data_IF_184090259021
#
_entry.id   IF_184090259021
#
_cell.length_a   1.000
_cell.length_b   1.000
_cell.length_c   1.000
_cell.angle_alpha   90.00
_cell.angle_beta   90.00
_cell.angle_gamma   90.00
#
_symmetry.space_group_name_H-M   'P 1'
#
loop_
_entity.id
_entity.type
_entity.pdbx_description
1 polymer ?
#
# COMPACT_ATOMS: atom_id res chain seq x y z
N UNK A 1 -31.29 6.45 27.20
CA UNK A 1 -30.56 5.90 26.05
C UNK A 1 -29.71 7.26 25.25
N UNK A 2 -30.45 8.31 24.71
CA UNK A 2 -29.92 9.80 24.22
C UNK A 2 -28.90 10.28 24.44
N UNK A 3 -28.39 10.15 25.78
CA UNK A 3 -26.76 10.78 26.71
C UNK A 3 -25.63 9.84 26.30
N UNK A 4 -25.63 8.68 25.67
CA UNK A 4 -25.12 7.61 25.90
C UNK A 4 -24.56 7.54 23.99
N UNK A 5 -25.74 7.72 23.28
CA UNK A 5 -25.00 7.89 21.83
C UNK A 5 -24.72 8.86 21.14
N UNK A 6 -24.72 10.39 21.78
CA UNK A 6 -24.32 11.65 21.90
C UNK A 6 -22.71 11.58 22.44
N UNK A 7 -22.72 10.70 24.03
CA UNK A 7 -21.28 10.52 24.32
C UNK A 7 -20.32 9.85 23.77
N UNK A 8 -20.55 8.57 22.78
CA UNK A 8 -20.10 7.56 22.32
C UNK A 8 -19.93 7.90 20.78
N UNK A 9 -20.75 9.25 20.74
CA UNK A 9 -19.94 10.16 19.01
C UNK A 9 -18.89 10.59 19.56
N UNK A 10 -19.08 11.28 20.58
CA UNK A 10 -18.27 12.65 21.12
C UNK A 10 -16.84 12.03 21.47
N UNK A 11 -16.71 10.67 22.38
CA UNK A 11 -15.66 9.74 22.58
C UNK A 11 -14.78 9.53 21.09
N UNK A 12 -15.62 8.79 20.49
CA UNK A 12 -15.16 8.31 19.08
C UNK A 12 -14.25 9.06 18.44
N UNK A 13 -15.11 10.42 18.17
CA UNK A 13 -14.55 11.37 17.72
C UNK A 13 -13.56 11.94 18.27
N UNK A 14 -13.29 12.01 19.18
CA UNK A 14 -12.39 12.56 20.25
C UNK A 14 -11.29 11.81 20.10
N UNK A 15 -11.16 10.21 20.42
CA UNK A 15 -10.28 9.26 19.96
C UNK A 15 -9.37 9.28 18.56
N UNK A 16 -10.55 9.44 17.76
CA UNK A 16 -9.69 9.83 15.84
C UNK A 16 -9.26 11.10 16.04
N UNK A 17 -9.36 12.13 16.48
CA UNK A 17 -8.75 13.42 16.58
C UNK A 17 -7.20 12.92 17.11
N UNK A 18 -7.24 12.43 18.76
CA UNK A 18 -5.91 12.48 19.12
C UNK A 18 -4.70 11.66 17.95
N UNK A 19 -5.91 10.04 17.45
CA UNK A 19 -4.84 9.43 16.43
C UNK A 19 -4.43 10.47 15.10
N UNK A 20 -5.33 11.59 14.63
CA UNK A 20 -4.81 12.37 13.64
C UNK A 20 -3.48 13.19 13.87
N UNK A 21 -2.93 13.51 14.90
CA UNK A 21 -1.65 14.11 15.50
C UNK A 21 -0.82 13.39 15.19
N UNK A 22 -0.36 12.03 15.84
CA UNK A 22 0.84 11.70 15.17
C UNK A 22 0.95 11.06 13.48
N UNK A 23 -0.27 11.04 12.90
CA UNK A 23 -0.47 10.67 11.63
C UNK A 23 0.30 12.08 11.21
N UNK A 24 -0.40 13.43 11.45
CA UNK A 24 0.40 14.67 10.45
C UNK A 24 1.67 14.68 11.08
N UNK A 25 2.16 14.94 12.37
CA UNK A 25 3.41 14.42 12.74
C UNK A 25 4.35 13.88 11.78
N UNK A 26 4.00 12.71 11.95
CA UNK A 26 4.74 11.49 11.09
C UNK A 26 5.06 11.84 9.49
N UNK A 27 3.43 12.48 9.13
CA UNK A 27 3.64 13.09 7.54
C UNK A 27 4.65 14.51 7.21
N UNK A 28 4.45 15.22 7.93
CA UNK A 28 5.38 16.54 8.56
C UNK A 28 6.85 15.75 8.71
N UNK A 29 7.03 15.29 9.41
CA UNK A 29 8.87 14.65 9.58
C UNK A 29 9.37 14.20 8.45
N UNK A 30 8.47 13.19 8.07
CA UNK A 30 8.86 12.73 6.57
C UNK A 30 9.17 13.53 5.31
N UNK A 31 8.45 14.84 5.38
CA UNK A 31 8.18 15.70 4.30
C UNK A 31 9.70 16.69 4.74
N UNK A 32 9.89 16.83 5.71
CA UNK A 32 11.26 17.68 6.28
C UNK A 32 12.53 16.99 6.06
N UNK A 33 12.73 15.39 6.60
CA UNK A 33 13.98 14.50 6.62
C UNK A 33 13.93 13.38 5.83
N UNK A 34 13.04 13.45 4.71
CA UNK A 34 12.98 12.41 3.41
C UNK A 34 14.02 12.52 2.62
N UNK A 35 15.58 11.81 2.47
CA UNK A 35 16.30 12.33 2.22
C UNK A 35 16.38 11.00 0.71
N UNK A 36 15.33 10.44 0.98
CA UNK A 36 15.25 9.40 -0.51
C UNK A 36 13.83 10.22 -1.24
N UNK A 37 14.29 10.15 -2.74
CA UNK A 37 12.94 10.55 -3.33
C UNK A 37 11.86 9.88 -3.43
N UNK A 38 11.63 8.45 -2.42
CA UNK A 38 11.39 7.72 -2.35
C UNK A 38 9.77 8.04 -1.05
N UNK A 39 10.43 8.57 0.30
CA UNK A 39 10.53 8.94 1.25
C UNK A 39 8.91 10.80 0.88
N UNK A 40 9.49 10.86 -0.09
CA UNK A 40 9.14 12.26 -0.81
C UNK A 40 7.71 11.83 -1.56
N UNK A 41 7.31 10.78 -1.81
CA UNK A 41 6.76 10.43 -2.83
C UNK A 41 5.29 9.79 -1.74
N UNK A 42 5.41 9.39 -0.52
CA UNK A 42 4.68 9.04 0.56
C UNK A 42 3.99 10.12 1.58
N UNK A 43 4.97 11.32 1.66
CA UNK A 43 4.55 12.40 2.46
C UNK A 43 3.48 13.30 2.21
N UNK A 44 2.52 13.72 0.56
CA UNK A 44 1.83 13.86 0.42
C UNK A 44 0.62 13.58 1.22
N UNK A 45 0.27 12.25 0.36
CA UNK A 45 -0.95 11.32 0.73
C UNK A 45 -1.04 11.31 2.40
N UNK A 46 -0.04 10.96 2.73
CA UNK A 46 -0.35 10.67 4.13
C UNK A 46 -0.54 11.88 5.17
N UNK A 47 0.30 13.50 4.49
CA UNK A 47 -0.48 14.50 5.66
C UNK A 47 -1.80 14.59 4.76
N UNK A 48 -2.01 15.05 3.55
CA UNK A 48 -3.67 14.82 3.18
C UNK A 48 -4.81 13.96 4.18
N UNK A 49 -4.59 12.75 4.13
CA UNK A 49 -5.46 11.76 5.06
C UNK A 49 -5.44 12.41 6.63
N UNK A 50 -4.19 12.68 7.08
CA UNK A 50 -3.76 13.56 8.46
C UNK A 50 -5.16 14.91 8.55
N UNK A 51 -4.67 15.44 7.83
CA UNK A 51 -5.55 16.77 7.78
C UNK A 51 -7.04 16.17 7.49
N UNK A 52 -8.05 15.72 6.59
CA UNK A 52 -8.59 15.38 6.35
C UNK A 52 -9.25 14.97 8.15
N UNK A 53 -9.03 13.83 8.75
CA UNK A 53 -9.22 12.70 9.36
C UNK A 53 -9.58 14.17 10.83
N UNK A 54 -8.41 15.08 11.18
CA UNK A 54 -8.78 16.11 11.98
C UNK A 54 -10.02 16.93 11.78
N UNK A 55 -9.95 17.16 10.23
CA UNK A 55 -11.52 18.45 10.20
C UNK A 55 -12.53 17.36 10.41
N UNK A 56 -12.68 15.99 10.21
CA UNK A 56 -13.69 15.39 10.50
C UNK A 56 -14.32 14.80 11.71
N UNK A 57 -13.03 14.96 12.53
CA UNK A 57 -13.17 14.95 13.83
C UNK A 57 -13.30 15.73 14.81
N UNK A 58 -12.88 17.00 14.47
CA UNK A 58 -13.43 18.56 14.82
C UNK A 58 -14.98 18.58 14.75
N UNK A 59 -15.20 18.46 13.68
CA UNK A 59 -17.03 18.75 13.77
C UNK A 59 -17.73 17.47 14.11
N UNK A 60 -17.38 16.01 14.01
CA UNK A 60 -17.95 15.27 14.91
C UNK A 60 -17.73 15.74 16.67
N UNK A 61 -16.71 16.38 16.49
CA UNK A 61 -16.78 16.69 18.32
C UNK A 61 -18.00 18.04 18.67
N UNK A 62 -17.77 19.03 17.95
CA UNK A 62 -18.69 20.14 17.66
C UNK A 62 -20.12 19.87 18.00
N UNK A 63 -20.28 18.69 16.90
CA UNK A 63 -21.70 18.69 16.64
C UNK A 63 -22.07 17.53 17.97
N UNK A 64 -21.33 17.04 18.10
CA UNK A 64 -22.20 16.05 19.70
C UNK A 64 -22.30 17.00 21.06
N UNK A 65 -21.06 17.94 21.23
CA UNK A 65 -21.09 18.81 22.12
C UNK A 65 -22.43 19.72 22.23
N UNK A 66 -22.54 20.58 21.02
CA UNK A 66 -23.28 21.55 20.57
C UNK A 66 -24.67 21.25 20.78
N UNK A 67 -25.43 19.53 20.28
CA UNK A 67 -26.32 19.26 19.65
C UNK A 67 -26.57 20.13 18.42
N UNK A 68 -25.95 20.83 17.55
CA UNK A 68 -26.06 21.68 16.47
C UNK A 68 -26.42 20.39 15.23
N UNK A 69 -28.03 20.39 14.65
CA UNK A 69 -28.77 19.50 14.01
C UNK A 69 -28.12 19.73 12.44
N UNK A 70 -27.51 21.09 11.82
CA UNK A 70 -27.19 20.89 10.94
C UNK A 70 -25.77 20.56 10.76
N UNK A 71 -24.99 20.81 11.74
CA UNK A 71 -23.72 19.99 11.58
C UNK A 71 -23.32 18.65 11.96
N UNK A 72 -24.53 18.02 12.51
CA UNK A 72 -24.93 17.02 12.56
C UNK A 72 -25.45 15.87 11.11
N UNK A 73 -25.71 16.97 10.63
CA UNK A 73 -26.29 16.73 9.33
C UNK A 73 -24.61 16.37 8.22
N UNK A 74 -24.16 17.54 8.39
CA UNK A 74 -23.24 17.72 7.79
C UNK A 74 -22.29 16.17 7.79
N UNK A 75 -22.14 16.52 9.07
CA UNK A 75 -21.03 15.03 9.48
C UNK A 75 -21.59 13.76 9.21
N UNK A 76 -23.09 12.97 9.17
CA UNK A 76 -23.74 12.08 8.36
C UNK A 76 -23.37 12.46 6.83
N UNK A 77 -23.53 13.32 6.49
CA UNK A 77 -22.86 13.44 4.56
C UNK A 77 -21.92 13.20 4.50
N UNK A 78 -20.61 13.83 5.04
CA UNK A 78 -19.32 13.31 5.06
C UNK A 78 -18.95 11.91 5.15
N UNK A 79 -20.02 11.36 6.62
CA UNK A 79 -19.38 10.09 6.80
C UNK A 79 -19.89 8.93 5.98
N UNK A 80 -21.16 9.20 5.37
CA UNK A 80 -21.75 8.85 3.44
C UNK A 80 -20.37 8.62 2.83
N UNK A 81 -20.40 9.82 2.63
CA UNK A 81 -19.06 9.94 1.08
C UNK A 81 -17.88 9.05 1.42
N UNK A 82 -17.36 8.90 2.47
CA UNK A 82 -16.42 8.21 2.93
C UNK A 82 -16.57 6.87 2.47
N UNK A 83 -17.67 6.30 3.45
CA UNK A 83 -18.04 5.28 3.35
C UNK A 83 -18.18 4.65 2.37
N UNK A 84 -18.95 5.50 0.68
CA UNK A 84 -18.82 4.74 -0.51
C UNK A 84 -17.54 4.98 -1.06
N UNK A 85 -16.86 5.96 -1.01
CA UNK A 85 -15.75 6.22 -1.52
C UNK A 85 -15.04 4.41 -1.09
N UNK A 86 -14.50 4.51 0.12
CA UNK A 86 -14.02 3.66 0.83
C UNK A 86 -14.58 1.90 0.16
N UNK A 87 -15.66 2.06 -0.04
CA UNK A 87 -16.31 0.93 -0.80
C UNK A 87 -15.89 0.58 -1.96
N UNK A 88 -16.20 1.63 -2.95
CA UNK A 88 -15.46 1.87 -4.54
C UNK A 88 -14.17 1.52 -4.42
N UNK A 89 -13.14 1.63 -3.38
CA UNK A 89 -12.00 1.76 -3.54
C UNK A 89 -11.75 0.39 -2.94
N UNK A 90 -12.34 -0.35 -1.88
CA UNK A 90 -11.73 -1.38 -1.51
C UNK A 90 -12.40 -2.87 -3.08
N UNK A 91 -13.42 -2.57 -3.87
CA UNK A 91 -13.72 -3.44 -4.94
C UNK A 91 -12.72 -3.28 -5.86
N UNK A 92 -12.20 -1.94 -6.28
CA UNK A 92 -11.41 -1.33 -7.64
C UNK A 92 -9.69 -2.45 -6.68
N UNK A 93 -9.59 -1.91 -5.59
CA UNK A 93 -8.16 -2.94 -4.92
C UNK A 93 -8.46 -4.11 -5.68
N UNK A 94 -9.75 -5.00 -5.11
CA UNK A 94 -9.97 -6.31 -4.99
C UNK A 94 -9.27 -6.70 -6.80
N UNK A 95 -10.14 -5.99 -7.35
CA UNK A 95 -10.18 -6.52 -9.38
C UNK A 95 -8.92 -6.14 -9.55
N UNK A 96 -8.01 -5.20 -9.34
CA UNK A 96 -6.98 -4.76 -9.46
C UNK A 96 -5.63 -5.81 -9.74
N UNK A 97 -5.80 -6.41 -7.74
CA UNK A 97 -4.92 -7.26 -7.48
C UNK A 97 -5.47 -8.35 -7.62
N UNK A 98 -6.48 -8.81 -8.27
CA UNK A 98 -6.93 -10.83 -8.60
C UNK A 98 -5.83 -11.12 -9.36
N UNK A 99 -5.18 -10.90 -10.52
CA UNK A 99 -4.50 -11.67 -10.69
C UNK A 99 -3.34 -11.23 -11.00
N UNK A 100 -2.34 -12.34 -11.45
CA UNK A 100 -0.87 -11.77 -10.97
C UNK A 100 -0.44 -13.34 -10.41
N UNK A 101 0.34 -14.11 -10.76
CA UNK A 101 0.66 -14.93 -9.35
C UNK A 101 2.45 -14.94 -9.82
N UNK A 102 3.06 -15.22 -8.39
CA UNK A 102 4.79 -15.92 -8.80
C UNK A 102 4.48 -17.32 -9.47
N UNK A 103 5.10 -17.69 -10.77
CA UNK A 103 5.39 -19.06 -11.17
C UNK A 103 6.03 -19.55 -10.39
N UNK A 104 5.81 -20.98 -9.74
CA UNK A 104 6.69 -21.98 -9.02
C UNK A 104 7.35 -22.57 -10.19
N UNK A 105 9.06 -22.72 -9.27
CA UNK A 105 10.34 -23.32 -10.26
C UNK A 105 10.35 -24.50 -9.61
N UNK A 106 10.17 -25.87 -10.38
CA UNK A 106 10.58 -26.71 -9.44
C UNK A 106 11.72 -26.96 -9.05
N UNK A 107 11.94 -27.15 -7.79
CA UNK A 107 13.28 -27.62 -6.89
C UNK A 107 13.55 -25.71 -6.42
N UNK A 108 12.95 -24.66 -6.27
CA UNK A 108 13.62 -24.01 -6.03
C UNK A 108 12.39 -23.43 -4.95
N UNK A 109 13.12 -22.95 -3.93
CA UNK A 109 12.46 -22.19 -2.67
C UNK A 109 11.35 -20.44 -2.90
N UNK A 110 12.29 -19.83 -3.99
CA UNK A 110 11.48 -18.58 -4.42
C UNK A 110 10.70 -18.90 -6.41
N UNK A 111 9.87 -18.08 -5.95
CA UNK A 111 8.87 -17.69 -7.85
C UNK A 111 9.91 -16.90 -8.36
N UNK A 112 9.18 -16.91 -9.84
CA UNK A 112 9.37 -16.33 -11.17
C UNK A 112 8.01 -15.45 -11.34
N UNK A 113 8.47 -14.06 -11.37
CA UNK A 113 7.22 -13.20 -11.63
C UNK A 113 7.91 -12.97 -13.34
N UNK A 114 6.15 -12.83 -14.38
CA UNK A 114 6.41 -12.22 -15.79
C UNK A 114 5.61 -11.09 -15.35
N UNK A 115 5.61 -10.07 -15.99
CA UNK A 115 4.96 -8.70 -16.26
C UNK A 115 3.61 -8.93 -16.70
N UNK A 116 3.41 -9.82 -17.79
CA UNK A 116 1.82 -10.06 -18.64
C UNK A 116 1.16 -10.64 -17.24
N UNK A 117 1.12 -11.55 -16.58
CA UNK A 117 0.40 -11.89 -15.64
C UNK A 117 -0.19 -11.17 -14.89
N UNK A 118 0.19 -10.02 -14.59
CA UNK A 118 -0.34 -8.90 -13.60
C UNK A 118 -1.80 -7.75 -15.03
N UNK A 119 -2.55 -7.57 -13.65
CA UNK A 119 -3.98 -6.54 -14.97
C UNK A 119 -3.14 -5.43 -15.64
N UNK A 120 -3.48 -4.82 -16.91
CA UNK A 120 -3.32 -3.86 -17.90
C UNK A 120 -3.15 -2.67 -16.62
N UNK A 121 -4.32 -2.50 -15.65
CA UNK A 121 -3.45 -1.00 -15.15
C UNK A 121 -2.50 -1.02 -14.25
N UNK A 122 -1.93 -2.11 -13.57
CA UNK A 122 -0.86 -2.07 -12.69
C UNK A 122 -0.13 -2.06 -14.15
N UNK A 123 0.31 -2.99 -14.94
CA UNK A 123 1.26 -2.89 -15.86
C UNK A 123 1.43 -1.12 -16.19
N UNK A 124 0.45 -0.71 -16.59
CA UNK A 124 0.56 0.62 -17.38
C UNK A 124 1.25 1.56 -16.42
N UNK A 125 1.32 1.36 -15.07
CA UNK A 125 2.28 2.54 -14.20
C UNK A 125 3.54 1.91 -13.81
N UNK A 126 3.73 0.52 -14.35
CA UNK A 126 5.44 0.30 -14.33
C UNK A 126 6.17 0.51 -15.94
N UNK A 127 5.18 0.06 -16.90
CA UNK A 127 5.67 0.44 -18.13
C UNK A 127 6.36 1.73 -18.49
N UNK A 128 5.96 2.82 -18.04
CA UNK A 128 5.96 4.75 -18.10
C UNK A 128 7.62 4.64 -17.84
N UNK A 129 8.41 4.77 -18.56
CA UNK A 129 10.21 5.23 -18.44
C UNK A 129 10.31 6.00 -17.55
N UNK A 130 9.85 7.27 -17.51
CA UNK A 130 9.83 8.38 -16.59
C UNK A 130 9.46 7.60 -15.32
N UNK A 131 8.88 7.32 -15.13
CA UNK A 131 7.77 6.72 -13.42
C UNK A 131 9.16 5.26 -13.21
N UNK A 132 9.04 4.59 -13.91
CA UNK A 132 9.77 3.41 -13.73
C UNK A 132 11.39 3.99 -13.39
N UNK A 133 12.03 4.78 -13.87
CA UNK A 133 13.12 5.43 -13.22
C UNK A 133 13.12 6.16 -12.19
N UNK A 134 11.88 6.59 -11.39
CA UNK A 134 12.07 7.02 -10.09
C UNK A 134 11.77 5.93 -8.86
N UNK A 135 11.06 4.87 -9.42
CA UNK A 135 11.17 3.88 -8.59
C UNK A 135 11.64 2.69 -8.39
N UNK A 136 12.57 2.91 -10.01
CA UNK A 136 13.58 2.09 -9.90
C UNK A 136 15.04 2.89 -8.95
N UNK A 137 15.20 3.86 -8.47
CA UNK A 137 15.78 4.83 -8.01
C UNK A 137 15.68 4.46 -6.28
N UNK A 138 13.97 4.50 -6.39
CA UNK A 138 13.69 4.15 -4.75
C UNK A 138 14.39 2.90 -4.61
N UNK A 139 14.20 1.79 -5.10
CA UNK A 139 14.58 0.35 -5.30
C UNK A 139 16.33 0.28 -4.84
N UNK A 140 17.10 1.27 -5.89
CA UNK A 140 18.37 0.47 -5.83
C UNK A 140 18.55 1.50 -3.86
N UNK A 141 17.96 2.40 -3.57
CA UNK A 141 18.31 3.66 -2.46
C UNK A 141 17.67 2.55 -1.18
N UNK A 142 17.21 1.96 -1.31
CA UNK A 142 16.40 0.86 -0.37
C UNK A 142 16.75 -0.32 -0.12
N UNK A 143 18.19 -0.33 -0.90
CA UNK A 143 18.91 -1.78 -0.72
C UNK A 143 18.26 -2.74 -0.75
N UNK A 144 17.51 -3.05 -1.49
CA UNK A 144 16.72 -4.51 -1.45
C UNK A 144 17.44 -5.48 -2.01
N UNK A 145 18.41 -5.69 -2.64
CA UNK A 145 19.74 -6.64 -2.95
C UNK A 145 20.89 -6.45 -1.84
N UNK A 146 21.25 -5.73 -0.92
CA UNK A 146 22.05 -5.59 -0.17
C UNK A 146 22.30 -6.88 0.56
N UNK A 147 21.11 -7.47 1.17
CA UNK A 147 21.25 -9.27 1.68
C UNK A 147 21.74 -10.21 0.97
N UNK A 148 21.42 -9.86 -0.27
CA UNK A 148 21.82 -11.02 -1.18
C UNK A 148 23.48 -10.83 -2.30
N UNK A 149 24.05 -9.26 -1.79
CA UNK A 149 25.28 -8.79 -2.51
C UNK A 149 25.97 -9.52 -0.73
N UNK A 150 25.34 -9.02 0.42
CA UNK A 150 26.09 -9.43 1.49
C UNK A 150 26.55 -11.21 1.46
N UNK A 151 25.67 -11.53 1.15
CA UNK A 151 25.74 -13.75 1.16
C UNK A 151 26.51 -13.83 -0.05
N UNK A 152 26.95 -13.20 -1.07
CA UNK A 152 27.71 -13.36 -2.16
C UNK A 152 29.30 -13.54 -1.54
N UNK A 153 29.51 -12.32 -0.76
CA UNK A 153 30.96 -11.89 0.08
C UNK A 153 30.98 -13.71 0.62
N UNK A 154 29.90 -14.36 1.18
CA UNK A 154 30.08 -15.74 1.68
C UNK A 154 30.38 -16.86 1.42
N UNK A 155 30.75 -16.66 -0.34
CA UNK A 155 30.45 -17.63 -0.90
C UNK A 155 29.39 -18.96 -0.95
N UNK A 156 27.88 -18.42 -0.71
CA UNK A 156 27.04 -18.84 -0.37
C UNK A 156 26.85 -20.07 -1.48
N UNK A 157 26.58 -21.02 -1.04
CA UNK A 157 26.52 -22.72 -1.96
C UNK A 157 25.07 -22.54 -3.02
N UNK A 158 25.34 -23.34 -4.33
CA UNK A 158 23.77 -22.72 -5.51
C UNK A 158 22.88 -23.55 -4.41
N UNK A 159 22.64 -24.80 -4.08
CA UNK A 159 22.21 -25.59 -3.16
C UNK A 159 21.10 -24.91 -2.01
N UNK A 160 21.92 -24.18 -1.10
CA UNK A 160 21.63 -22.74 -0.22
C UNK A 160 20.59 -21.80 -0.55
N UNK A 161 21.11 -21.23 -2.00
CA UNK A 161 20.53 -20.21 -2.61
C UNK A 161 19.38 -20.71 -3.32
N UNK A 162 19.23 -22.25 -3.50
CA UNK A 162 18.16 -22.69 -4.57
C UNK A 162 16.97 -23.05 -3.59
N UNK A 163 17.24 -23.26 -2.15
CA UNK A 163 16.18 -23.28 -1.16
C UNK A 163 15.69 -22.10 -0.51
N UNK A 164 16.57 -21.14 -1.09
CA UNK A 164 16.09 -19.66 -0.30
C UNK A 164 14.76 -19.32 -0.60
N UNK A 165 14.19 -19.01 0.58
CA UNK A 165 12.97 -17.85 0.36
C UNK A 165 13.29 -16.83 -0.09
N UNK A 166 13.47 -16.10 -1.23
CA UNK A 166 13.34 -14.84 -1.86
C UNK A 166 12.44 -14.32 -1.63
N UNK A 167 12.05 -12.83 -1.26
CA UNK A 167 10.85 -11.74 -1.76
C UNK A 167 10.62 -11.61 -2.88
N UNK A 168 9.37 -11.22 -3.20
CA UNK A 168 9.28 -11.34 -4.77
C UNK A 168 10.21 -10.05 -5.83
N UNK A 169 10.40 -8.62 -4.81
CA UNK A 169 11.52 -8.21 -5.05
C UNK A 169 12.89 -8.33 -5.71
N UNK A 170 13.49 -8.97 -4.38
CA UNK A 170 14.64 -9.93 -4.67
C UNK A 170 14.68 -11.19 -5.78
N UNK A 171 13.70 -11.74 -5.86
CA UNK A 171 13.67 -12.48 -7.05
C UNK A 171 13.24 -12.18 -8.49
N UNK A 172 12.66 -10.69 -8.78
CA UNK A 172 12.49 -9.93 -9.57
C UNK A 172 14.19 -9.20 -9.89
N UNK A 173 14.22 -8.64 -9.02
CA UNK A 173 15.60 -7.68 -9.53
C UNK A 173 16.77 -7.95 -9.09
N UNK A 174 17.36 -8.47 -8.18
CA UNK A 174 18.41 -9.19 -7.74
C UNK A 174 19.05 -10.48 -8.30
N UNK A 175 18.48 -11.39 -9.28
CA UNK A 175 18.65 -12.06 -9.74
C UNK A 175 18.18 -12.33 -11.37
N UNK A 176 18.94 -12.59 -12.15
CA UNK A 176 18.50 -13.09 -13.27
C UNK A 176 17.37 -14.32 -13.23
N UNK A 177 16.64 -13.63 -14.66
CA UNK A 177 15.55 -14.93 -14.69
C UNK A 177 16.43 -16.53 -15.23
N UNK A 178 15.60 -17.70 -14.60
CA UNK A 178 16.25 -19.03 -15.28
C UNK A 178 16.30 -19.13 -16.07
N UNK A 179 15.29 -18.79 -16.95
CA UNK A 179 14.76 -18.79 -18.87
C UNK A 179 16.49 -18.71 -19.26
N UNK A 180 16.99 -17.59 -18.81
CA UNK A 180 18.70 -16.95 -19.50
C UNK A 180 19.72 -18.12 -19.20
N UNK A 181 19.34 -19.47 -18.58
CA UNK A 181 20.38 -20.19 -18.63
C UNK A 181 21.41 -20.24 -18.12
N UNK A 182 21.95 -18.99 -17.19
CA UNK A 182 23.09 -18.44 -16.25
C UNK A 182 23.54 -19.48 -15.99
N UNK A 183 24.92 -19.70 -15.59
CA UNK A 183 25.73 -20.22 -14.61
C UNK A 183 25.81 -19.50 -13.32
N UNK A 184 25.36 -19.57 -12.46
CA UNK A 184 25.69 -19.59 -10.71
C UNK A 184 26.89 -19.64 -10.68
N UNK A 185 27.42 -18.17 -9.85
CA UNK A 185 28.68 -18.24 -8.61
C UNK A 185 28.56 -17.58 -7.76
N UNK A 186 27.25 -16.80 -7.56
CA UNK A 186 27.32 -16.29 -6.13
C UNK A 186 25.67 -15.48 -6.27
N UNK A 187 25.10 -15.41 -5.43
CA UNK A 187 23.49 -14.54 -5.22
C UNK A 187 23.28 -13.75 -6.18
N UNK A 188 23.81 -12.53 -6.56
CA UNK A 188 24.01 -11.71 -7.77
C UNK A 188 24.78 -11.72 -8.69
N UNK A 189 25.80 -12.57 -8.92
CA UNK A 189 26.32 -12.92 -9.86
C UNK A 189 26.72 -14.21 -10.79
N UNK A 190 26.46 -14.06 -11.93
CA UNK A 190 26.16 -14.85 -12.71
C UNK A 190 27.07 -14.95 -13.95
N UNK A 191 27.32 -16.10 -14.80
CA UNK A 191 28.04 -16.23 -15.90
C UNK A 191 27.06 -16.22 -17.01
N UNK A 192 26.95 -15.45 -17.64
CA UNK A 192 26.37 -15.19 -19.15
C UNK A 192 26.48 -16.54 -19.76
N UNK A 193 25.94 -17.52 -20.61
CA UNK A 193 26.07 -18.37 -21.23
C UNK A 193 25.04 -18.00 -22.68
N UNK A 194 25.66 -18.57 -23.54
CA UNK A 194 25.31 -18.52 -24.93
C UNK A 194 24.23 -18.91 -25.29
N UNK A 195 23.30 -19.25 -24.44
CA UNK A 195 21.47 -19.51 -24.65
C UNK A 195 21.20 -18.51 -25.45
N UNK A 196 20.42 -19.06 -26.55
CA UNK A 196 19.22 -17.99 -27.44
C UNK A 196 17.73 -17.86 -26.15
N UNK A 197 17.86 -17.50 -25.46
CA UNK A 197 16.52 -17.40 -24.84
C UNK A 197 15.44 -16.16 -25.37
N UNK A 198 14.24 -16.32 -25.87
CA UNK A 198 12.92 -15.14 -25.81
C UNK A 198 12.88 -14.46 -25.46
N UNK A 199 13.68 -14.01 -23.61
CA UNK A 199 13.65 -13.38 -22.75
C UNK A 199 13.99 -12.55 -22.63
N UNK A 200 13.50 -10.82 -22.89
CA UNK A 200 14.53 -9.91 -23.27
C UNK A 200 15.28 -9.55 -21.73
N UNK A 201 14.80 -10.03 -20.52
CA UNK A 201 15.42 -9.65 -19.45
C UNK A 201 16.75 -10.28 -18.98
N UNK A 202 16.78 -11.38 -19.90
CA UNK A 202 18.42 -11.94 -20.22
C UNK A 202 19.20 -10.47 -20.54
N UNK A 203 19.11 -10.21 -21.94
CA UNK A 203 19.60 -8.52 -22.24
C UNK A 203 19.77 -7.53 -21.15
N UNK A 204 19.21 -7.76 -20.16
CA UNK A 204 18.85 -6.71 -19.42
C UNK A 204 19.70 -6.90 -17.94
N UNK A 205 19.70 -7.67 -18.14
CA UNK A 205 20.74 -8.18 -17.00
C UNK A 205 22.14 -7.88 -16.71
N UNK A 206 22.64 -7.36 -15.52
CA UNK A 206 24.21 -6.86 -15.43
C UNK A 206 24.36 -7.68 -13.93
N UNK A 207 25.64 -7.43 -13.61
CA UNK A 207 26.55 -8.08 -12.38
C UNK A 207 26.90 -7.41 -11.55
N UNK A 208 26.66 -5.79 -12.38
CA UNK A 208 27.01 -4.94 -11.85
C UNK A 208 25.81 -4.61 -10.31
N UNK A 209 26.75 -4.53 -8.88
CA UNK A 209 25.37 -4.31 -7.82
C UNK A 209 24.94 -3.20 -8.09
N UNK A 210 25.09 -2.16 -8.81
CA UNK A 210 23.86 -0.95 -8.99
C UNK A 210 23.30 -0.74 -9.62
N UNK A 211 23.28 -1.73 -11.11
CA UNK A 211 22.62 -2.11 -11.90
C UNK A 211 21.42 -3.29 -12.02
N UNK A 212 21.82 -4.67 -11.66
CA UNK A 212 21.38 -5.97 -11.44
C UNK A 212 20.14 -5.96 -12.62
N UNK A 213 18.97 -6.77 -12.18
CA UNK A 213 18.00 -6.51 -12.66
C UNK A 213 17.04 -5.53 -12.71
N UNK A 214 17.61 -4.45 -11.95
CA UNK A 214 16.41 -3.30 -12.24
C UNK A 214 15.75 -2.77 -12.95
N UNK A 215 16.29 -3.18 -14.72
CA UNK A 215 15.37 -2.99 -15.83
C UNK A 215 14.87 -4.09 -16.07
N UNK A 216 14.41 -4.71 -15.63
CA UNK A 216 13.83 -6.38 -16.58
C UNK A 216 12.47 -5.87 -16.05
N UNK A 217 11.74 -6.57 -16.81
CA UNK A 217 10.35 -6.90 -16.50
C UNK A 217 10.06 -7.39 -15.19
N UNK A 218 11.08 -8.79 -15.22
CA UNK A 218 10.68 -9.49 -13.99
C UNK A 218 10.99 -8.64 -12.89
N UNK A 219 11.96 -7.60 -12.58
CA UNK A 219 11.90 -6.83 -11.80
C UNK A 219 10.28 -5.88 -11.11
N UNK A 220 10.05 -5.03 -12.70
CA UNK A 220 8.76 -4.73 -12.43
C UNK A 220 7.87 -5.19 -11.72
N UNK A 221 7.42 -6.65 -12.42
CA UNK A 221 6.90 -7.86 -11.88
C UNK A 221 6.72 -8.22 -10.69
N UNK A 222 8.09 -8.17 -10.05
CA UNK A 222 8.34 -8.68 -8.45
C UNK A 222 7.59 -7.35 -7.71
N UNK A 223 7.78 -5.98 -8.10
CA UNK A 223 7.12 -4.81 -7.21
C UNK A 223 5.78 -5.06 -7.54
N UNK A 224 5.25 -5.46 -8.45
CA UNK A 224 4.08 -5.51 -8.48
C UNK A 224 3.30 -6.55 -8.03
N UNK A 225 4.12 -7.82 -7.30
CA UNK A 225 3.55 -8.61 -6.73
C UNK A 225 3.62 -8.39 -5.54
N UNK A 226 4.50 -7.37 -4.90
CA UNK A 226 5.38 -7.07 -3.73
C UNK A 226 3.83 -5.89 -3.22
N UNK A 227 3.54 -4.98 -3.92
CA UNK A 227 2.57 -4.16 -4.09
C UNK A 227 1.09 -4.47 -3.93
N UNK A 228 0.67 -5.86 -4.66
CA UNK A 228 -0.08 -6.67 -4.94
C UNK A 228 -0.79 -7.69 -3.44
N UNK A 229 0.02 -7.97 -2.99
CA UNK A 229 0.44 -8.73 -1.53
C UNK A 229 0.14 -7.51 -0.56
N UNK A 230 0.61 -6.25 -0.58
CA UNK A 230 0.29 -5.17 0.30
C UNK A 230 -1.21 -4.70 0.06
N UNK A 231 -1.10 -4.52 -0.68
CA UNK A 231 -2.95 -4.05 -1.24
C UNK A 231 -3.90 -5.12 -0.79
N UNK A 232 -3.63 -6.51 -0.70
CA UNK A 232 -4.56 -7.18 -0.23
C UNK A 232 -4.85 -7.37 1.42
N UNK A 233 -3.57 -6.99 1.93
CA UNK A 233 -3.77 -6.54 3.53
C UNK A 233 -4.20 -5.42 3.90
N UNK A 234 -4.00 -4.53 3.31
CA UNK A 234 -4.57 -3.28 2.81
C UNK A 234 -6.39 -3.11 3.09
N UNK A 235 -6.47 -3.31 1.75
CA UNK A 235 -7.66 -4.26 1.62
C UNK A 235 -8.60 -4.80 2.59
N UNK A 236 -8.02 -5.61 3.71
CA UNK A 236 -8.49 -6.61 4.48
C UNK A 236 -8.79 -5.64 5.64
N UNK A 237 -7.71 -4.76 6.18
CA UNK A 237 -7.78 -3.63 7.18
C UNK A 237 -9.08 -2.89 6.77
N UNK A 238 -8.94 -2.06 5.56
CA UNK A 238 -10.30 -1.45 5.22
C UNK A 238 -11.33 -1.54 5.27
N UNK A 239 -11.87 -2.92 5.09
CA UNK A 239 -13.10 -4.05 4.99
C UNK A 239 -13.23 -4.03 6.66
N UNK A 240 -12.54 -3.59 7.59
CA UNK A 240 -12.78 -4.33 8.98
C UNK A 240 -13.23 -2.74 9.47
N UNK A 241 -12.33 -1.65 8.82
CA UNK A 241 -12.62 -0.14 9.56
C UNK A 241 -14.03 0.15 8.44
N UNK A 242 -14.50 -0.40 7.37
CA UNK A 242 -15.55 -0.02 6.95
C UNK A 242 -17.08 -0.63 7.62
N UNK A 243 -17.09 -1.50 8.27
CA UNK A 243 -17.87 -2.21 9.23
C UNK A 243 -18.10 -1.28 10.74
N UNK A 244 -16.42 -0.88 11.21
CA UNK A 244 -16.69 0.43 12.20
C UNK A 244 -17.35 1.43 11.55
N UNK A 245 -17.26 2.29 10.44
CA UNK A 245 -18.13 2.96 10.26
C UNK A 245 -19.14 3.07 10.01
N UNK A 246 -19.80 1.77 9.55
CA UNK A 246 -21.00 1.78 9.30
C UNK A 246 -22.13 1.66 10.33
N UNK A 247 -21.21 0.92 11.69
CA UNK A 247 -21.87 0.92 12.99
C UNK A 247 -22.10 2.20 13.82
N UNK A 248 -21.08 3.08 13.08
CA UNK A 248 -20.90 4.49 13.75
C UNK A 248 -21.83 5.74 12.89
N UNK A 249 -22.06 4.97 11.38
CA UNK A 249 -22.98 5.83 11.20
C UNK A 249 -24.56 5.66 11.75
N UNK A 250 -24.77 4.52 11.71
CA UNK A 250 -25.95 3.75 12.60
C UNK A 250 -25.98 4.85 13.52
N UNK A 251 -24.92 4.46 14.23
CA UNK A 251 -25.57 5.44 15.65
C UNK A 251 -25.73 6.54 15.73
N UNK A 252 -24.48 7.57 14.43
CA UNK A 252 -24.57 8.86 14.38
C UNK A 252 -26.23 9.28 13.97
N UNK A 253 -26.91 8.58 12.65
CA UNK A 253 -27.91 8.30 12.57
C UNK A 253 -29.00 8.64 13.49
N UNK A 254 -29.20 7.73 14.62
CA UNK A 254 -29.93 7.26 15.74
C UNK A 254 -29.81 8.82 15.96
N UNK A 255 -28.67 9.40 17.05
CA UNK A 255 -28.30 10.49 17.09
C UNK A 255 -29.35 11.76 16.98
N UNK A 256 -28.71 12.02 15.16
CA UNK A 256 -29.64 12.58 14.26
C UNK A 256 -30.90 12.59 14.67
N UNK A 257 -31.66 11.66 14.49
CA UNK A 257 -32.88 11.37 14.57
C UNK A 257 -33.63 12.04 15.82
N UNK A 258 -32.97 11.82 16.69
CA UNK A 258 -33.15 11.75 18.39
C UNK A 258 -33.31 13.23 18.28
N UNK A 259 -31.78 14.40 17.83
CA UNK A 259 -32.04 15.82 18.55
C UNK A 259 -33.12 16.34 17.28
N UNK A 260 -33.37 15.88 16.11
CA UNK A 260 -34.31 16.83 15.38
C UNK A 260 -35.79 16.11 16.37
N UNK A 261 -36.66 14.91 17.07
CA UNK A 261 -37.36 15.39 18.12
C UNK A 261 -37.41 15.91 18.45
N UNK A 262 -36.26 16.11 19.20
CA UNK A 262 -36.48 16.86 20.63
C UNK A 262 -36.52 18.45 20.37
N UNK A 263 -35.57 18.87 19.33
CA UNK A 263 -36.23 19.97 18.67
C UNK A 263 -37.61 20.46 17.80
N UNK A 264 -38.22 19.77 17.79
CA UNK A 264 -39.37 19.65 16.86
C UNK A 264 -40.04 19.87 18.61
N UNK A 265 -40.34 19.11 19.57
CA UNK A 265 -40.76 19.44 20.83
C UNK A 265 -40.90 20.54 21.50
N UNK A 266 -39.76 20.97 21.36
CA UNK A 266 -39.16 22.54 21.80
C UNK A 266 -40.48 23.92 20.87
N UNK A 267 -40.41 23.29 19.87
CA UNK A 267 -41.51 24.07 18.85
C UNK A 267 -42.80 24.29 18.55
N UNK A 268 -43.37 23.57 19.52
CA UNK A 268 -44.84 23.24 19.82
C UNK A 268 -44.90 23.54 21.38
N UNK A 269 -45.45 24.78 21.84
CA UNK A 269 -45.55 25.18 23.15
C UNK A 269 -47.22 24.26 23.95
#
# INVERSE_FOLDING_TARGET
>A
MVRISNNLVGILNFVTFLLSIPILASGIWLSRQGTSECERFLDRPVIALGVFLMIVSLAGLIGACCRVSWLLWVYLLVMFLLIVLLFCFTIFAFVVTNKGAGNTVSGRGYKEYRLGDYSSWLQKRVNSSKNWNKIKSCLQDSMVCKSLIDDGSDNTPVDVFYTRHLSSIQSGCCKPSNDCGFTYVTPTNWTKTTTTSGNPDCNAWDNDPDTLCFNCQSCKAGLLDNIKSDWKKVAVLNVIFLVFLIIVYSIGCCAFRNNREDNSWKRYP
#
